data_IF_937312978113
#
_entry.id   IF_937312978113
#
_cell.length_a   1.000
_cell.length_b   1.000
_cell.length_c   1.000
_cell.angle_alpha   90.00
_cell.angle_beta   90.00
_cell.angle_gamma   90.00
#
_symmetry.space_group_name_H-M   'P 1'
#
loop_
_entity.id
_entity.type
_entity.pdbx_description
1 polymer ?
#
# COMPACT_ATOMS: atom_id res chain seq x y z
N UNK A 1 -8.60 -0.25 5.68
CA UNK A 1 -8.62 -0.63 7.52
C UNK A 1 -7.68 -0.26 8.34
N UNK A 2 -7.57 0.01 9.45
CA UNK A 2 -7.02 1.12 10.23
C UNK A 2 -6.06 -0.36 11.24
N UNK A 3 -4.30 -0.17 10.16
CA UNK A 3 -4.04 -1.20 11.53
C UNK A 3 -3.21 -0.63 12.22
N UNK A 4 -4.33 -1.05 13.94
CA UNK A 4 -4.32 -0.63 15.12
C UNK A 4 -2.51 -0.65 15.28
N UNK A 5 -1.68 -0.17 16.05
CA UNK A 5 -0.41 -0.37 17.01
C UNK A 5 0.01 -1.64 17.12
N UNK A 6 -0.35 -2.53 17.47
CA UNK A 6 -0.03 -4.10 17.76
C UNK A 6 0.31 -4.68 15.72
N UNK A 7 -0.84 -4.19 15.49
CA UNK A 7 -0.14 -5.19 13.98
C UNK A 7 1.23 -4.60 13.48
N UNK A 8 1.31 -3.09 13.90
CA UNK A 8 2.13 -2.32 13.33
C UNK A 8 3.88 -2.47 14.27
N UNK A 9 3.52 -3.16 15.05
CA UNK A 9 4.55 -3.60 15.82
C UNK A 9 4.89 -5.10 15.42
N UNK A 10 4.30 -6.05 15.47
CA UNK A 10 3.99 -7.01 14.80
C UNK A 10 4.60 -7.37 13.51
N UNK A 11 4.31 -6.60 12.84
CA UNK A 11 5.03 -6.59 11.30
C UNK A 11 6.80 -6.07 11.36
N UNK A 12 6.54 -5.42 12.25
CA UNK A 12 7.87 -4.51 12.50
C UNK A 12 9.00 -5.45 13.02
N UNK A 13 8.47 -6.42 13.77
CA UNK A 13 9.25 -7.12 14.48
C UNK A 13 9.64 -8.58 13.34
N UNK A 14 8.83 -8.75 12.56
CA UNK A 14 8.79 -9.56 11.94
C UNK A 14 9.74 -9.40 10.54
N UNK A 15 9.71 -8.44 10.14
CA UNK A 15 10.63 -7.22 9.17
C UNK A 15 11.83 -7.13 9.68
N UNK A 16 12.19 -7.32 10.97
CA UNK A 16 13.47 -6.61 11.30
C UNK A 16 13.34 -5.48 11.67
N UNK A 17 12.78 -4.93 12.14
CA UNK A 17 12.85 -3.03 11.61
C UNK A 17 12.15 -2.26 13.19
N UNK A 18 12.46 -1.39 13.61
CA UNK A 18 11.98 -1.04 14.83
C UNK A 18 10.45 -0.40 14.30
N UNK A 19 9.26 0.05 15.05
CA UNK A 19 8.09 0.00 15.09
C UNK A 19 7.56 1.20 13.93
N UNK A 20 8.76 2.42 14.39
CA UNK A 20 9.13 3.75 13.52
C UNK A 20 9.38 3.61 12.16
N UNK A 21 9.56 2.62 11.82
CA UNK A 21 10.59 1.63 10.28
C UNK A 21 8.56 1.99 9.72
N UNK A 22 7.70 0.66 10.53
CA UNK A 22 6.06 0.40 9.53
C UNK A 22 5.27 1.95 9.92
N UNK A 23 5.86 3.08 10.79
CA UNK A 23 4.98 4.30 11.26
C UNK A 23 5.05 4.91 9.68
N UNK A 24 6.52 4.99 9.16
CA UNK A 24 7.17 5.99 7.90
C UNK A 24 6.46 5.27 6.99
N UNK A 25 6.23 3.93 6.59
CA UNK A 25 5.83 3.06 5.45
C UNK A 25 4.00 3.93 5.54
N UNK A 26 2.91 3.73 6.76
CA UNK A 26 1.76 3.94 6.84
C UNK A 26 1.63 5.53 6.21
N UNK A 27 2.94 6.28 6.71
CA UNK A 27 2.59 7.60 6.24
C UNK A 27 3.26 8.01 5.17
N UNK A 28 3.80 6.77 4.20
CA UNK A 28 4.10 7.61 2.89
C UNK A 28 5.59 8.17 2.74
N UNK A 29 6.06 7.94 3.79
CA UNK A 29 7.43 9.08 3.95
C UNK A 29 8.71 7.62 3.42
N UNK A 30 8.29 6.30 3.42
CA UNK A 30 9.54 5.29 3.87
C UNK A 30 8.76 4.40 2.84
N UNK A 31 9.31 4.42 1.67
CA UNK A 31 9.71 3.39 0.35
C UNK A 31 9.65 2.03 0.81
N UNK A 32 8.94 0.45 0.61
CA UNK A 32 8.80 -0.66 0.96
C UNK A 32 9.57 -1.22 -0.44
N UNK A 33 10.58 -2.03 -0.40
CA UNK A 33 10.69 -2.93 -1.47
C UNK A 33 10.20 -4.45 -1.59
N UNK A 34 9.96 -4.87 -3.04
CA UNK A 34 8.82 -5.93 -3.32
C UNK A 34 9.36 -7.13 -2.18
N UNK A 35 10.65 -7.27 -2.06
CA UNK A 35 11.10 -8.81 -1.11
C UNK A 35 10.59 -8.18 0.17
N UNK A 36 10.66 -7.29 0.94
CA UNK A 36 10.04 -6.90 1.81
C UNK A 36 8.84 -6.70 2.08
N UNK A 37 7.81 -6.42 0.91
CA UNK A 37 6.53 -6.56 0.91
C UNK A 37 5.95 -7.52 0.83
N UNK A 38 6.74 -8.79 -0.18
CA UNK A 38 6.25 -10.51 0.30
C UNK A 38 6.64 -10.91 1.60
N UNK A 39 7.81 -10.57 2.30
CA UNK A 39 7.82 -11.17 3.30
C UNK A 39 6.89 -10.68 4.42
N UNK A 40 6.33 -9.57 4.34
CA UNK A 40 5.03 -8.81 5.30
C UNK A 40 3.87 -9.31 4.72
N UNK A 41 3.88 -9.88 3.38
CA UNK A 41 2.54 -10.38 3.12
C UNK A 41 2.37 -12.11 3.53
N UNK A 42 3.54 -12.62 3.19
CA UNK A 42 3.60 -14.09 4.07
C UNK A 42 2.89 -13.93 5.88
N UNK A 43 4.46 -12.95 6.48
CA UNK A 43 3.61 -12.85 7.70
C UNK A 43 2.05 -12.65 8.18
N UNK A 44 1.59 -11.59 7.60
CA UNK A 44 -0.13 -11.34 7.41
C UNK A 44 -1.05 -12.93 7.09
N UNK A 45 -0.39 -13.91 6.36
CA UNK A 45 -1.22 -14.92 5.76
C UNK A 45 -1.79 -14.28 4.29
N UNK A 46 -1.46 -12.96 3.73
CA UNK A 46 -1.84 -13.11 2.68
C UNK A 46 -0.95 -12.88 1.68
N UNK A 47 -2.09 -13.31 0.36
CA UNK A 47 -1.05 -13.36 -1.28
C UNK A 47 -0.29 -11.87 -1.32
N UNK A 48 0.91 -11.73 -2.10
CA UNK A 48 1.39 -10.87 -2.87
C UNK A 48 0.74 -10.69 -4.09
N UNK A 49 0.14 -11.27 -4.31
CA UNK A 49 -0.60 -11.67 -5.97
C UNK A 49 -2.61 -10.50 -5.69
N UNK A 50 -2.82 -11.13 -4.14
CA UNK A 50 -4.06 -10.32 -3.67
C UNK A 50 -3.83 -9.10 -3.19
N UNK A 51 -2.71 -8.48 -2.93
CA UNK A 51 -2.60 -7.22 -2.60
C UNK A 51 -2.10 -6.24 -4.21
N UNK A 52 -1.35 -6.91 -4.90
CA UNK A 52 -1.08 -6.26 -6.56
C UNK A 52 -2.37 -6.35 -7.39
N UNK A 53 -3.35 -6.94 -7.03
CA UNK A 53 -4.64 -7.30 -7.74
C UNK A 53 -5.51 -6.46 -7.21
N UNK A 54 -5.10 -5.64 -5.80
CA UNK A 54 -5.98 -5.11 -5.63
C UNK A 54 -5.68 -3.17 -5.51
N UNK A 55 -4.46 -2.92 -5.74
CA UNK A 55 -3.23 -1.83 -5.83
C UNK A 55 -3.91 -1.70 -7.46
N UNK A 56 -3.45 -2.85 -8.08
CA UNK A 56 -3.82 -2.22 -9.39
C UNK A 56 -5.58 -1.91 -9.88
N UNK A 57 -6.38 -2.48 -9.04
CA UNK A 57 -7.72 -2.39 -8.99
C UNK A 57 -8.26 -0.83 -8.29
N UNK A 58 -7.49 -0.51 -7.52
CA UNK A 58 -7.22 1.00 -7.04
C UNK A 58 -6.65 2.13 -7.80
N UNK A 59 -5.51 2.03 -8.46
CA UNK A 59 -5.14 2.73 -9.51
C UNK A 59 -6.11 2.97 -11.27
N UNK A 60 -6.46 1.82 -11.37
CA UNK A 60 -7.72 1.74 -12.42
C UNK A 60 -8.79 2.55 -11.74
N UNK A 61 -9.43 2.78 -10.79
CA UNK A 61 -10.06 3.34 -10.07
C UNK A 61 -9.96 5.02 -10.55
N UNK A 62 -8.94 5.16 -9.70
CA UNK A 62 -8.61 6.75 -10.01
C UNK A 62 -8.04 7.05 -10.86
N UNK A 63 -7.90 6.60 -11.90
CA UNK A 63 -7.68 6.57 -13.32
C UNK A 63 -8.79 7.10 -13.65
N UNK A 64 -10.29 7.08 -13.78
CA UNK A 64 -11.39 7.23 -13.66
C UNK A 64 -11.59 9.36 -13.46
N UNK A 65 -10.65 9.28 -13.00
CA UNK A 65 -11.15 11.19 -12.45
C UNK A 65 -10.04 11.94 -13.48
N UNK A 66 -9.23 11.52 -14.13
CA UNK A 66 -8.17 11.50 -15.08
C UNK A 66 -8.83 12.05 -16.41
N UNK A 67 -9.93 12.25 -16.91
CA UNK A 67 -10.40 12.06 -18.34
C UNK A 67 -12.05 12.77 -18.37
N UNK A 68 -12.16 13.59 -16.95
CA UNK A 68 -13.24 14.29 -16.99
C UNK A 68 -12.70 16.03 -17.44
N UNK A 69 -12.10 16.39 -17.80
CA UNK A 69 -11.73 18.15 -18.17
C UNK A 69 -10.93 18.10 -19.82
N UNK A 70 -11.62 17.23 -20.42
CA UNK A 70 -10.96 17.51 -22.05
C UNK A 70 -12.29 18.33 -23.18
N UNK A 71 -13.70 18.13 -22.65
CA UNK A 71 -14.71 18.36 -23.37
C UNK A 71 -15.74 19.70 -23.16
N UNK A 72 -14.93 20.65 -22.94
CA UNK A 72 -15.57 22.01 -22.76
C UNK A 72 -14.95 23.34 -23.17
N UNK A 73 -14.33 23.31 -24.59
CA UNK A 73 -13.58 24.66 -25.11
C UNK A 73 -14.33 24.34 -26.88
N UNK A 74 -15.13 23.97 -27.30
CA UNK A 74 -15.70 24.48 -28.39
C UNK A 74 -16.87 24.89 -28.46
N UNK A 75 -17.28 26.05 -28.69
CA UNK A 75 -18.20 27.48 -28.44
C UNK A 75 -17.44 28.72 -29.41
#
# INVERSE_FOLDING_TARGET
MPMSDLTQVECSKALGRPQSFMSGVESGTRRLDIVQLRDLCTLLGAGLQELIAEFEKSLSADNSSASVWNESSKG
#
